data_IF_379468150352
#
_entry.id   IF_379468150352
#
_cell.length_a   1.000
_cell.length_b   1.000
_cell.length_c   1.000
_cell.angle_alpha   90.00
_cell.angle_beta   90.00
_cell.angle_gamma   90.00
#
_symmetry.space_group_name_H-M   'P 1'
#
loop_
_entity.id
_entity.type
_entity.pdbx_description
1 polymer ?
#
# COMPACT_ATOMS: atom_id res chain seq x y z
N UNK A 1 -34.40 -0.51 -14.11
CA UNK A 1 -33.64 0.20 -14.01
C UNK A 1 -32.07 1.00 -14.57
N UNK A 2 -32.40 2.09 -14.72
CA UNK A 2 -31.05 2.52 -15.75
C UNK A 2 -29.55 2.41 -14.86
N UNK A 3 -28.64 2.92 -15.61
CA UNK A 3 -27.30 2.60 -15.56
C UNK A 3 -27.26 3.19 -14.56
N UNK A 4 -26.51 3.09 -13.12
CA UNK A 4 -25.94 3.87 -12.17
C UNK A 4 -25.20 5.09 -12.53
N UNK A 5 -25.19 5.97 -12.33
CA UNK A 5 -24.10 7.55 -13.13
C UNK A 5 -23.27 7.03 -11.52
N UNK A 6 -22.06 7.14 -12.58
CA UNK A 6 -20.93 6.86 -11.95
C UNK A 6 -20.41 8.59 -11.31
N UNK A 7 -20.07 8.68 -9.90
CA UNK A 7 -19.52 9.66 -10.03
C UNK A 7 -18.47 9.90 -9.27
N UNK A 8 -16.72 10.48 -9.69
CA UNK A 8 -16.02 11.12 -9.39
C UNK A 8 -15.53 12.26 -8.57
N UNK A 9 -15.12 12.24 -7.28
CA UNK A 9 -14.83 13.57 -6.70
C UNK A 9 -13.37 13.06 -6.14
N UNK A 10 -12.16 13.99 -6.19
CA UNK A 10 -11.41 14.53 -5.53
C UNK A 10 -11.76 14.19 -4.08
N UNK A 11 -10.83 13.86 -3.29
CA UNK A 11 -11.11 13.55 -1.78
C UNK A 11 -9.51 12.68 -0.87
N UNK A 12 -9.33 13.48 0.17
CA UNK A 12 -8.30 12.92 0.95
C UNK A 12 -9.08 11.56 1.86
N UNK A 13 -8.47 10.64 2.11
CA UNK A 13 -8.86 9.82 2.83
C UNK A 13 -9.28 9.54 4.49
N UNK A 14 -8.62 11.11 5.12
CA UNK A 14 -8.57 11.82 6.29
C UNK A 14 -9.86 12.38 6.44
N UNK A 15 -10.42 12.74 5.77
CA UNK A 15 -11.40 14.23 5.83
C UNK A 15 -12.64 13.84 4.84
N UNK A 16 -12.63 13.04 3.94
CA UNK A 16 -13.59 13.01 2.69
C UNK A 16 -15.33 12.99 3.30
N UNK A 17 -16.01 13.67 2.84
CA UNK A 17 -17.60 13.85 3.19
C UNK A 17 -18.47 13.06 2.06
N UNK A 18 -19.07 12.04 2.58
CA UNK A 18 -20.20 11.96 1.52
C UNK A 18 -21.43 12.46 1.95
N UNK A 19 -22.26 13.13 0.90
CA UNK A 19 -23.61 14.12 1.34
C UNK A 19 -24.24 13.25 2.40
N UNK A 20 -24.55 11.50 2.39
CA UNK A 20 -24.94 10.61 3.24
C UNK A 20 -24.17 9.64 3.43
N UNK A 21 -24.69 8.91 4.60
CA UNK A 21 -23.59 7.35 4.75
C UNK A 21 -24.20 6.67 3.99
N UNK A 22 -23.05 5.56 3.53
CA UNK A 22 -22.68 4.60 2.61
C UNK A 22 -23.60 2.93 2.80
N UNK A 23 -23.63 2.15 2.21
CA UNK A 23 -24.13 1.01 2.14
C UNK A 23 -23.11 0.43 1.95
N UNK A 24 -21.73 0.35 1.72
CA UNK A 24 -20.43 -0.64 1.64
C UNK A 24 -19.25 0.77 0.94
N UNK A 25 -18.12 0.40 1.79
CA UNK A 25 -16.89 1.23 0.78
C UNK A 25 -16.06 -0.14 0.99
N UNK A 26 -15.68 0.04 -0.53
CA UNK A 26 -14.30 -0.65 -1.35
C UNK A 26 -12.89 0.53 -1.55
N UNK A 27 -11.61 -0.40 -1.19
CA UNK A 27 -11.00 0.32 -0.99
C UNK A 27 -9.67 -0.75 -1.43
N UNK A 28 -8.82 -0.08 -2.68
CA UNK A 28 -8.08 -1.34 -3.08
C UNK A 28 -6.45 -0.18 -3.62
N UNK A 29 -5.73 -0.89 -2.84
CA UNK A 29 -4.14 -0.48 -3.03
C UNK A 29 -4.08 0.95 -2.54
N UNK A 30 -5.58 1.32 -1.31
CA UNK A 30 -5.02 3.11 -1.21
C UNK A 30 -4.22 2.86 0.49
N UNK A 31 -4.79 2.15 1.23
CA UNK A 31 -4.81 2.42 3.04
C UNK A 31 -3.40 2.43 3.29
N UNK A 32 -2.21 1.91 2.50
CA UNK A 32 -0.98 1.76 3.12
C UNK A 32 -0.29 3.03 3.17
N UNK A 33 -0.89 3.92 1.83
CA UNK A 33 -0.38 5.30 1.71
C UNK A 33 -0.15 6.23 2.75
N UNK A 34 -0.80 5.63 3.66
CA UNK A 34 -1.65 6.71 4.63
C UNK A 34 -0.91 6.49 5.95
N UNK A 35 -0.03 7.17 6.59
CA UNK A 35 0.86 7.11 7.71
C UNK A 35 0.41 6.21 8.61
N UNK A 36 1.28 5.23 9.66
CA UNK A 36 0.98 4.51 11.01
C UNK A 36 0.08 5.57 11.73
N UNK A 37 0.43 6.63 12.16
CA UNK A 37 -0.31 7.31 13.41
C UNK A 37 -1.52 7.71 13.02
N UNK A 38 -1.89 7.97 11.66
CA UNK A 38 -2.50 8.15 11.17
C UNK A 38 -4.29 7.24 10.92
N UNK A 39 -3.33 5.80 11.17
CA UNK A 39 -4.54 5.02 10.17
C UNK A 39 -5.53 4.98 11.24
N UNK A 40 -5.60 5.39 12.72
CA UNK A 40 -6.93 4.86 12.91
C UNK A 40 -7.87 5.82 12.70
N UNK A 41 -7.30 7.01 12.65
CA UNK A 41 -8.39 8.42 12.00
C UNK A 41 -8.79 8.16 11.29
N UNK A 42 -8.16 7.34 9.99
CA UNK A 42 -8.96 7.16 8.93
C UNK A 42 -9.69 6.07 9.23
N UNK A 43 -10.27 5.31 10.09
CA UNK A 43 -10.46 4.22 10.03
C UNK A 43 -11.96 5.04 10.83
N UNK A 44 -12.08 5.53 11.82
CA UNK A 44 -12.62 6.13 12.82
C UNK A 44 -14.14 7.22 11.16
N UNK A 45 -12.90 7.41 10.55
CA UNK A 45 -14.03 8.57 9.54
C UNK A 45 -14.17 7.79 8.90
N UNK A 46 -13.78 6.57 8.16
CA UNK A 46 -14.41 6.10 7.35
C UNK A 46 -15.85 5.48 8.18
N UNK A 47 -15.43 4.79 8.84
CA UNK A 47 -16.58 4.45 9.68
C UNK A 47 -17.75 5.22 10.03
N UNK A 48 -17.35 6.57 9.98
CA UNK A 48 -18.57 7.53 10.10
C UNK A 48 -19.26 8.07 9.15
N UNK A 49 -18.74 7.44 7.81
CA UNK A 49 -18.96 7.65 5.88
C UNK A 49 -20.10 6.27 5.83
N UNK A 50 -19.84 5.11 6.84
CA UNK A 50 -21.19 4.20 6.55
C UNK A 50 -22.23 3.94 7.57
N UNK A 51 -23.32 3.53 6.92
CA UNK A 51 -24.87 2.95 7.62
C UNK A 51 -24.28 1.91 8.77
N UNK A 52 -24.84 1.66 9.72
CA UNK A 52 -24.99 0.70 10.50
C UNK A 52 -25.42 -0.64 9.88
N UNK A 53 -24.88 -1.67 10.36
CA UNK A 53 -24.89 -2.80 9.08
C UNK A 53 -24.28 -2.66 7.77
N UNK A 54 -23.72 -1.75 7.30
CA UNK A 54 -22.82 -1.49 6.32
C UNK A 54 -21.48 -2.26 5.54
N UNK A 55 -21.13 -2.42 4.73
CA UNK A 55 -19.42 -3.15 4.99
C UNK A 55 -18.43 -1.66 4.27
N UNK A 56 -17.22 -2.50 5.52
CA UNK A 56 -15.47 -1.93 4.45
C UNK A 56 -14.96 -3.06 3.69
N UNK A 57 -14.80 -3.62 2.35
CA UNK A 57 -14.30 -4.08 1.93
C UNK A 57 -12.57 -3.26 1.74
N UNK A 58 -11.15 -3.66 1.95
CA UNK A 58 -10.60 -3.32 1.59
C UNK A 58 -9.24 -4.19 0.81
N UNK A 59 -8.19 -4.05 0.26
CA UNK A 59 -7.12 -4.90 -0.35
C UNK A 59 -6.14 -4.10 -0.29
N UNK A 60 -4.98 -4.06 0.60
CA UNK A 60 -3.49 -3.12 0.29
C UNK A 60 -2.08 -3.83 0.92
N UNK A 61 -1.22 -3.08 0.04
CA UNK A 61 -0.01 -4.21 0.85
C UNK A 61 -0.04 -4.59 2.64
N UNK A 62 0.57 -5.63 2.91
CA UNK A 62 0.55 -5.93 4.51
C UNK A 62 1.98 -6.64 4.96
N UNK A 63 1.91 -7.06 5.84
CA UNK A 63 3.43 -7.34 6.75
C UNK A 63 4.25 -8.30 5.83
N UNK A 64 5.64 -7.47 4.72
CA UNK A 64 6.20 -8.16 4.13
C UNK A 64 6.09 -7.82 2.69
N UNK A 65 5.21 -7.04 2.23
CA UNK A 65 4.95 -6.27 0.88
C UNK A 65 6.58 -5.77 0.57
N UNK A 66 6.30 -5.87 -0.62
CA UNK A 66 7.89 -5.73 -1.52
C UNK A 66 9.10 -5.34 -0.34
N UNK A 67 9.29 -6.54 0.28
CA UNK A 67 10.52 -6.73 1.71
C UNK A 67 11.90 -6.54 1.10
N UNK A 68 11.78 -7.43 -0.25
CA UNK A 68 13.15 -7.81 -0.73
C UNK A 68 13.87 -6.26 -1.23
N UNK A 69 12.93 -6.08 -2.19
CA UNK A 69 12.78 -4.36 -2.56
C UNK A 69 13.64 -3.58 -1.79
N UNK A 70 12.64 -2.89 -0.36
CA UNK A 70 12.68 -2.58 0.55
C UNK A 70 14.18 -2.73 1.00
N UNK A 71 14.89 -4.10 1.41
CA UNK A 71 16.13 -3.94 2.22
C UNK A 71 17.39 -3.90 1.55
N UNK A 72 16.95 -3.66 -0.26
CA UNK A 72 17.96 -3.57 -1.31
C UNK A 72 18.26 -2.06 -1.28
N UNK A 73 17.23 -1.64 -0.94
CA UNK A 73 17.50 -0.03 -0.96
C UNK A 73 17.93 0.26 -0.13
N UNK A 74 17.65 -0.23 1.13
CA UNK A 74 18.02 0.02 2.50
C UNK A 74 19.30 0.13 2.66
N UNK A 75 20.17 -1.46 2.20
CA UNK A 75 21.54 -1.40 2.00
C UNK A 75 22.28 -0.57 0.80
N UNK A 76 21.82 -0.04 -0.20
CA UNK A 76 22.31 1.03 -1.25
C UNK A 76 22.45 2.06 -0.42
N UNK A 77 21.18 2.61 -0.23
CA UNK A 77 21.79 3.90 0.48
C UNK A 77 22.52 4.03 1.97
N UNK A 78 22.68 2.90 2.61
CA UNK A 78 23.72 3.07 3.71
C UNK A 78 25.17 3.02 2.81
N UNK A 79 25.31 2.45 1.79
CA UNK A 79 26.88 2.12 0.81
C UNK A 79 27.11 3.50 0.49
N UNK A 80 26.07 4.38 0.63
CA UNK A 80 26.18 6.04 -0.34
C UNK A 80 26.27 7.02 1.11
N UNK A 81 26.47 6.50 2.43
CA UNK A 81 26.16 7.69 3.28
C UNK A 81 24.38 8.12 3.49
N UNK A 82 23.35 7.59 2.78
CA UNK A 82 22.19 8.22 3.15
C UNK A 82 21.51 7.16 4.26
N UNK A 83 20.26 7.57 4.40
CA UNK A 83 19.67 7.02 5.44
C UNK A 83 18.17 6.66 4.06
N UNK A 84 17.90 5.26 4.13
CA UNK A 84 16.79 4.93 3.61
C UNK A 84 15.24 4.97 4.70
N UNK A 85 14.22 5.94 4.30
CA UNK A 85 13.12 6.02 5.13
C UNK A 85 11.74 5.10 4.03
N UNK A 86 11.56 4.00 4.95
CA UNK A 86 10.28 3.26 4.26
C UNK A 86 8.79 3.93 4.78
N UNK A 87 8.51 4.62 3.59
CA UNK A 87 7.18 5.08 3.55
C UNK A 87 5.38 4.50 3.42
N UNK A 88 5.73 3.36 3.80
CA UNK A 88 4.69 2.42 3.20
C UNK A 88 4.28 2.11 4.82
N UNK A 89 2.82 1.83 5.34
CA UNK A 89 2.25 0.93 6.01
C UNK A 89 1.93 -0.12 5.84
N UNK A 90 2.83 -1.27 5.94
CA UNK A 90 2.32 -2.73 5.67
C UNK A 90 2.24 -3.61 7.06
N UNK A 91 1.12 -3.70 7.78
CA UNK A 91 0.54 -4.23 9.14
C UNK A 91 0.57 -5.71 8.56
N UNK A 92 0.70 -6.37 9.88
CA UNK A 92 -0.13 -7.83 10.25
C UNK A 92 -1.54 -7.88 10.14
N UNK A 93 -2.35 -8.82 10.02
CA UNK A 93 -3.50 -8.81 10.61
C UNK A 93 -3.97 -8.62 12.29
N UNK A 94 -2.70 -9.20 12.87
CA UNK A 94 -3.09 -9.08 14.53
C UNK A 94 -2.48 -7.78 14.84
N UNK A 95 -2.40 -6.42 13.89
CA UNK A 95 -2.11 -5.35 13.88
C UNK A 95 -3.11 -4.55 13.51
N UNK A 96 -3.61 -4.68 12.72
CA UNK A 96 -4.96 -3.57 12.10
C UNK A 96 -6.55 -4.26 12.09
N UNK A 97 -6.85 -5.59 12.67
CA UNK A 97 -7.84 -5.91 12.86
C UNK A 97 -8.44 -5.18 14.07
N UNK A 98 -7.14 -5.15 15.17
CA UNK A 98 -7.85 -4.25 16.65
C UNK A 98 -8.42 -2.96 16.15
N UNK A 99 -7.65 -2.53 15.39
CA UNK A 99 -7.82 -0.67 14.65
C UNK A 99 -9.49 -0.40 14.23
N UNK A 100 -9.80 -2.01 13.39
CA UNK A 100 -11.03 -2.14 12.54
C UNK A 100 -11.99 -2.00 13.63
N UNK A 101 -11.88 -3.04 14.46
CA UNK A 101 -12.93 -3.14 15.95
C UNK A 101 -12.77 -1.52 16.79
N UNK A 102 -11.94 -0.95 16.89
CA UNK A 102 -11.99 -0.07 17.36
C UNK A 102 -12.64 1.32 16.62
N UNK A 103 -12.41 1.42 15.50
CA UNK A 103 -13.06 2.12 14.56
C UNK A 103 -14.87 1.47 14.82
N UNK A 104 -15.33 0.43 15.69
CA UNK A 104 -16.81 0.62 15.23
C UNK A 104 -16.88 -0.70 14.15
N UNK A 105 -16.09 -1.32 13.49
CA UNK A 105 -16.53 -2.50 12.88
C UNK A 105 -16.45 -4.20 13.73
N UNK A 106 -17.20 -5.07 13.21
CA UNK A 106 -16.75 -6.51 13.33
C UNK A 106 -16.22 -7.07 12.20
N UNK A 107 -15.02 -7.82 12.26
CA UNK A 107 -13.95 -8.29 11.40
C UNK A 107 -15.03 -9.39 10.68
N UNK A 108 -15.18 -9.41 9.91
CA UNK A 108 -15.93 -11.18 9.56
C UNK A 108 -14.69 -11.86 8.64
N UNK A 109 -13.49 -11.17 7.64
CA UNK A 109 -12.57 -12.07 7.05
C UNK A 109 -11.42 -11.19 7.42
N UNK A 110 -10.30 -11.94 7.43
CA UNK A 110 -8.89 -11.24 7.14
C UNK A 110 -8.34 -12.52 6.58
N UNK A 111 -7.30 -11.85 5.96
CA UNK A 111 -6.35 -12.54 5.26
C UNK A 111 -4.84 -11.66 4.87
N UNK A 112 -3.72 -12.41 5.03
CA UNK A 112 -2.32 -12.58 4.24
C UNK A 112 -1.87 -12.90 3.71
N UNK A 113 -1.56 -12.97 2.53
CA UNK A 113 -1.09 -13.96 1.23
C UNK A 113 -0.35 -13.24 0.32
N UNK A 114 0.58 -14.14 -0.24
CA UNK A 114 1.67 -13.72 -1.19
C UNK A 114 1.00 -13.57 -2.58
N UNK A 115 1.65 -12.28 -2.80
CA UNK A 115 0.89 -12.03 -4.34
C UNK A 115 1.96 -11.46 -5.07
N UNK A 116 3.26 -12.21 -5.54
CA UNK A 116 4.07 -11.69 -6.62
C UNK A 116 3.52 -10.78 -7.87
N UNK A 117 3.76 -10.16 -7.97
CA UNK A 117 3.51 -9.10 -9.10
C UNK A 117 4.44 -9.13 -10.33
N UNK A 118 4.59 -9.15 -11.40
CA UNK A 118 4.62 -9.15 -12.95
C UNK A 118 4.84 -7.06 -13.03
N UNK A 119 6.12 -7.18 -13.19
CA UNK A 119 6.44 -5.57 -14.00
C UNK A 119 6.29 -6.09 -15.51
N UNK A 120 6.31 -4.62 -15.96
CA UNK A 120 6.28 -4.80 -17.36
C UNK A 120 7.31 -4.06 -17.60
N UNK A 121 8.01 -4.91 -18.85
CA UNK A 121 9.14 -4.33 -19.58
C UNK A 121 10.39 -4.87 -19.00
N UNK A 122 11.30 -4.39 -20.10
CA UNK A 122 13.16 -4.95 -19.11
C UNK A 122 13.16 -3.88 -17.95
N UNK A 123 12.68 -2.94 -18.05
CA UNK A 123 13.42 -2.03 -16.59
C UNK A 123 11.89 -1.94 -15.67
N UNK A 124 11.31 -2.65 -15.52
CA UNK A 124 10.11 -3.29 -14.35
C UNK A 124 10.51 -2.88 -13.27
N UNK A 125 11.39 -3.53 -12.85
CA UNK A 125 11.93 -3.37 -11.24
C UNK A 125 12.54 -2.14 -11.12
N UNK A 126 13.05 -1.56 -11.92
CA UNK A 126 13.80 0.29 -12.01
C UNK A 126 12.41 0.88 -11.90
N UNK A 127 11.61 1.14 -12.73
CA UNK A 127 10.41 1.80 -13.13
C UNK A 127 9.56 1.40 -11.72
N UNK A 128 9.36 0.81 -11.63
CA UNK A 128 8.66 -0.05 -10.02
C UNK A 128 9.05 1.22 -8.66
N UNK A 129 10.55 0.72 -8.94
CA UNK A 129 10.96 1.88 -7.73
C UNK A 129 10.88 3.26 -7.86
N UNK A 130 10.94 3.90 -9.10
CA UNK A 130 10.91 5.47 -9.46
C UNK A 130 9.33 5.76 -9.38
N UNK A 131 8.47 4.66 -9.25
CA UNK A 131 6.48 4.78 -9.24
C UNK A 131 6.30 5.17 -8.04
N UNK A 132 7.24 4.40 -7.51
CA UNK A 132 6.18 4.26 -5.49
C UNK A 132 6.88 4.44 -4.67
N UNK A 133 8.16 4.36 -4.85
CA UNK A 133 9.30 5.02 -3.70
C UNK A 133 10.08 6.04 -3.92
N UNK A 134 9.22 7.20 -4.30
CA UNK A 134 9.87 8.25 -4.48
C UNK A 134 10.25 9.02 -3.00
N UNK A 135 9.29 9.33 -2.48
CA UNK A 135 9.74 9.59 -1.11
C UNK A 135 11.41 9.63 -0.33
N UNK A 136 11.90 8.54 -0.54
CA UNK A 136 13.12 8.56 -0.21
C UNK A 136 14.22 9.21 -0.79
N UNK A 137 14.01 9.29 -2.34
CA UNK A 137 14.75 9.93 -3.33
C UNK A 137 14.95 11.69 -3.29
N UNK A 138 13.93 12.06 -2.41
CA UNK A 138 13.66 13.22 -2.08
C UNK A 138 15.46 14.32 -1.63
N UNK A 139 15.42 15.22 -2.51
CA UNK A 139 16.81 16.07 -1.99
C UNK A 139 18.27 14.77 -2.35
N UNK A 140 18.40 13.41 -2.84
CA UNK A 140 19.19 13.13 -3.67
C UNK A 140 19.43 13.23 -4.57
N UNK A 141 20.67 13.66 -5.01
CA UNK A 141 21.39 14.17 -6.30
C UNK A 141 20.73 13.23 -7.41
N UNK A 142 20.15 13.74 -8.52
CA UNK A 142 19.22 12.82 -9.38
C UNK A 142 20.81 11.54 -9.90
N UNK A 143 21.99 11.80 -10.22
CA UNK A 143 23.00 11.03 -10.58
C UNK A 143 23.08 9.92 -9.57
N UNK A 144 23.16 10.46 -8.21
CA UNK A 144 23.51 9.43 -7.28
C UNK A 144 21.84 8.54 -6.77
N UNK A 145 20.87 8.81 -7.34
CA UNK A 145 19.65 8.33 -7.43
C UNK A 145 19.47 7.48 -8.31
N UNK A 146 19.91 7.53 -9.53
CA UNK A 146 20.02 6.72 -10.41
C UNK A 146 21.21 5.70 -10.32
N UNK A 147 22.26 5.99 -10.06
CA UNK A 147 22.76 4.78 -9.91
C UNK A 147 22.61 3.95 -8.61
N UNK A 148 22.06 4.50 -7.47
CA UNK A 148 21.61 3.36 -6.26
C UNK A 148 19.91 2.48 -6.88
N UNK A 149 19.28 3.59 -8.21
CA UNK A 149 17.91 2.44 -8.46
C UNK A 149 18.88 1.15 -9.41
N UNK A 150 20.05 1.59 -9.94
CA UNK A 150 20.52 0.56 -10.63
C UNK A 150 21.22 -0.23 -10.29
N UNK A 151 22.27 -0.16 -9.53
CA UNK A 151 22.87 -1.35 -8.36
C UNK A 151 22.27 -2.09 -7.57
N UNK A 152 20.79 -1.12 -6.87
CA UNK A 152 19.73 -2.34 -6.49
C UNK A 152 18.60 -3.43 -7.68
N UNK A 153 18.45 -2.28 -8.66
CA UNK A 153 18.32 -3.86 -9.92
C UNK A 153 19.43 -5.36 -10.17
N UNK A 154 20.27 -4.66 -10.03
CA UNK A 154 21.61 -5.67 -10.04
C UNK A 154 21.95 -6.56 -8.82
N UNK A 155 21.72 -6.02 -7.81
CA UNK A 155 21.55 -6.50 -6.81
C UNK A 155 20.34 -8.15 -6.68
N UNK A 156 19.25 -7.49 -6.72
CA UNK A 156 17.65 -8.24 -7.19
C UNK A 156 17.68 -9.10 -8.39
N UNK A 157 18.46 -8.70 -9.50
CA UNK A 157 18.15 -9.63 -10.77
C UNK A 157 18.42 -11.18 -10.38
N UNK A 158 19.34 -11.89 -9.58
CA UNK A 158 18.86 -12.71 -9.63
C UNK A 158 18.18 -14.13 -8.60
N UNK A 159 16.91 -12.74 -7.98
CA UNK A 159 16.08 -13.18 -7.26
C UNK A 159 14.81 -12.68 -7.41
N UNK A 160 14.50 -11.41 -8.40
CA UNK A 160 13.27 -11.08 -8.72
C UNK A 160 13.28 -11.00 -10.19
N UNK A 161 14.07 -11.23 -11.15
CA UNK A 161 14.17 -11.81 -12.82
C UNK A 161 14.06 -13.11 -12.78
N UNK A 162 12.91 -13.51 -13.44
CA UNK A 162 12.57 -14.92 -13.75
C UNK A 162 12.23 -15.04 -15.32
N UNK A 163 12.39 -15.69 -15.99
CA UNK A 163 12.33 -15.67 -17.24
C UNK A 163 12.07 -14.45 -18.52
N UNK A 164 13.66 -13.86 -17.62
CA UNK A 164 13.27 -12.20 -18.43
C UNK A 164 12.20 -11.33 -17.97
N UNK A 165 11.67 -11.71 -17.22
CA UNK A 165 10.18 -10.86 -16.26
C UNK A 165 10.49 -11.02 -14.63
N UNK A 166 10.27 -9.50 -14.21
CA UNK A 166 10.30 -9.30 -13.58
C UNK A 166 9.41 -8.98 -12.39
N UNK A 167 9.35 -9.59 -11.10
CA UNK A 167 8.37 -9.86 -9.79
C UNK A 167 8.60 -8.89 -8.81
N UNK A 168 7.79 -8.66 -8.46
CA UNK A 168 7.95 -7.91 -7.37
C UNK A 168 7.01 -8.43 -5.85
N UNK A 169 7.70 -9.04 -4.98
CA UNK A 169 6.85 -9.87 -3.45
C UNK A 169 6.35 -8.86 -2.93
N UNK A 170 5.02 -8.66 -3.66
CA UNK A 170 4.20 -8.45 -2.88
C UNK A 170 3.10 -9.26 -2.13
N UNK A 171 3.21 -8.71 -0.58
CA UNK A 171 1.87 -9.35 0.09
C UNK A 171 1.04 -8.56 0.30
N UNK A 172 -0.37 -9.33 -0.04
CA UNK A 172 -1.77 -8.77 0.46
C UNK A 172 -2.31 -8.81 1.48
N UNK A 173 -2.80 -7.60 1.99
CA UNK A 173 -3.89 -8.30 3.62
C UNK A 173 -5.26 -7.80 2.82
N UNK A 174 -5.82 -8.78 2.89
CA UNK A 174 -7.39 -8.40 2.79
C UNK A 174 -8.35 -8.57 3.84
N UNK A 175 -9.46 -7.30 4.05
CA UNK A 175 -9.90 -7.29 5.17
C UNK A 175 -11.83 -7.42 4.63
N UNK A 176 -12.82 -7.67 5.45
CA UNK A 176 -14.11 -7.42 4.56
C UNK A 176 -14.67 -7.22 6.35
N UNK A 177 -15.55 -6.41 6.47
CA UNK A 177 -16.04 -5.80 7.82
C UNK A 177 -17.03 -5.02 8.02
N UNK A 178 -18.04 -5.32 8.92
CA UNK A 178 -19.16 -4.64 9.25
C UNK A 178 -19.31 -4.02 10.09
N UNK A 179 -20.60 -2.71 9.79
CA UNK A 179 -20.36 -1.48 11.06
C UNK A 179 -21.38 -1.92 11.60
N UNK A 180 -21.07 -1.98 13.09
CA UNK A 180 -22.19 -2.34 14.03
C UNK A 180 -22.85 -1.46 14.69
#
# INVERSE_FOLDING_TARGET
EGPQELKFRPGNALDFTLGEPVDAVFSNAVLHWIDADKQQTMLDHIASQIKPGGLLVCEFGGKGCAETVHAALEKRFAAHGLHYRRTFYFPTVGEYAPMLEKAGFRVEYATLFDRPTKQNGPDGLADWIRMFDTAPFAGVDPALAAQIIAETVDDLRPVLLHDGVWYVDYVRIRFKVRKL
#
